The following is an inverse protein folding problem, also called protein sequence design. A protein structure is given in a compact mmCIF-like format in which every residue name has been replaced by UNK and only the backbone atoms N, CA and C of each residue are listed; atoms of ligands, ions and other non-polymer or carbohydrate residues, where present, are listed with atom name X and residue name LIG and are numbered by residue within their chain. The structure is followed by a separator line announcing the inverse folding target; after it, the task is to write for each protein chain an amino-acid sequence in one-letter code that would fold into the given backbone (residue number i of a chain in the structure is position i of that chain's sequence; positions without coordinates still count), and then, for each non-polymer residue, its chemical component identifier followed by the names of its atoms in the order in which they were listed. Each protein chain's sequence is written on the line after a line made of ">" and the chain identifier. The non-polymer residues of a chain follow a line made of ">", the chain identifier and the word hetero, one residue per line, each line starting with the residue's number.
data_IF_348921652653
#
_entry.id   IF_348921652653
#
_cell.length_a   1.000
_cell.length_b   1.000
_cell.length_c   1.000
_cell.angle_alpha   90.00
_cell.angle_beta   90.00
_cell.angle_gamma   90.00
#
_symmetry.space_group_name_H-M   'P 1'
#
loop_
_entity.id
_entity.type
_entity.pdbx_description
1 polymer ?
#
# COMPACT_ATOMS: atom_id res chain seq x y z
N UNK A 1 73.93 17.49 -0.18
CA UNK A 1 73.13 18.30 -0.17
C UNK A 1 71.81 18.03 -0.94
N UNK A 2 72.21 17.24 -2.43
CA UNK A 2 71.34 17.15 -3.52
C UNK A 2 70.45 15.61 -2.94
N UNK A 3 71.03 14.80 -2.43
CA UNK A 3 70.51 13.59 -1.62
C UNK A 3 69.60 13.78 -0.69
N UNK A 4 69.65 14.76 0.27
CA UNK A 4 68.58 15.12 0.96
C UNK A 4 67.59 15.90 0.56
N UNK A 5 67.87 16.52 -0.33
CA UNK A 5 66.38 17.17 -1.23
C UNK A 5 65.75 16.17 -2.26
N UNK A 6 66.31 15.26 -2.55
CA UNK A 6 65.55 14.40 -2.75
C UNK A 6 65.39 13.31 -1.97
N UNK A 7 65.20 13.17 -1.17
CA UNK A 7 64.77 11.70 -0.03
C UNK A 7 63.44 12.42 0.61
N UNK A 8 63.81 14.09 0.49
CA UNK A 8 63.01 14.56 1.24
C UNK A 8 61.58 14.97 0.27
N UNK A 9 62.11 15.02 -1.07
CA UNK A 9 60.92 15.06 -2.16
C UNK A 9 60.11 13.77 -2.25
N UNK A 10 60.84 12.98 -2.06
CA UNK A 10 60.22 11.39 -1.98
C UNK A 10 59.69 11.14 -0.91
N UNK A 11 59.77 11.84 0.17
CA UNK A 11 59.11 11.55 1.38
C UNK A 11 57.77 11.80 1.44
N UNK A 12 57.99 13.09 1.23
CA UNK A 12 56.73 14.21 0.59
C UNK A 12 55.65 13.34 -0.63
N UNK A 13 56.09 13.01 -1.56
CA UNK A 13 55.59 12.67 -2.29
C UNK A 13 54.50 11.17 -2.22
N UNK A 14 55.23 10.33 -1.19
CA UNK A 14 55.14 9.12 -0.55
C UNK A 14 54.11 9.49 0.30
N UNK A 15 53.91 10.35 0.91
CA UNK A 15 52.96 10.56 2.51
C UNK A 15 52.17 11.22 1.33
N UNK A 16 51.93 12.40 0.80
CA UNK A 16 50.83 12.83 0.10
C UNK A 16 50.20 11.70 -1.00
N UNK A 17 51.01 10.49 -1.40
CA UNK A 17 50.30 8.88 -2.08
C UNK A 17 49.15 8.78 -0.87
N UNK A 18 49.74 8.11 -0.18
CA UNK A 18 49.57 7.77 1.27
C UNK A 18 48.00 8.42 1.76
N UNK A 19 48.26 9.58 2.46
CA UNK A 19 47.44 10.52 2.70
C UNK A 19 45.80 10.43 1.71
N UNK A 20 46.51 10.73 0.59
CA UNK A 20 45.12 10.72 -0.84
C UNK A 20 44.53 9.41 -0.64
N UNK A 21 45.35 8.26 -0.42
CA UNK A 21 44.76 6.71 -0.42
C UNK A 21 44.21 6.42 0.80
N UNK A 22 44.14 6.91 1.95
CA UNK A 22 43.40 6.67 2.55
C UNK A 22 42.46 7.74 3.05
N UNK A 23 42.69 9.22 2.44
CA UNK A 23 41.59 9.86 2.22
C UNK A 23 40.36 9.42 1.09
N UNK A 24 40.62 9.03 0.03
CA UNK A 24 39.92 7.95 -0.87
C UNK A 24 39.21 7.12 -0.43
N UNK A 25 39.86 6.03 0.24
CA UNK A 25 39.14 4.68 0.57
C UNK A 25 38.08 5.15 1.62
N UNK A 26 38.52 6.33 2.52
CA UNK A 26 37.74 6.87 3.48
C UNK A 26 35.92 7.37 2.81
N UNK A 27 36.52 7.87 1.77
CA UNK A 27 35.35 9.12 1.14
C UNK A 27 34.16 7.56 0.31
N UNK A 28 35.02 6.70 0.15
CA UNK A 28 34.25 5.21 -0.78
C UNK A 28 33.81 4.31 0.27
N UNK A 29 34.33 4.31 1.39
CA UNK A 29 33.50 3.94 2.56
C UNK A 29 32.19 4.62 2.97
N UNK A 30 32.40 5.63 2.87
CA UNK A 30 31.46 6.66 3.52
C UNK A 30 30.27 6.63 2.21
N UNK A 31 30.48 6.58 0.89
CA UNK A 31 29.89 6.52 -0.17
C UNK A 31 29.21 4.89 -0.32
N UNK A 32 29.68 3.99 0.24
CA UNK A 32 29.10 2.69 0.06
C UNK A 32 28.05 2.96 1.02
N UNK A 33 28.40 3.24 2.44
CA UNK A 33 27.69 2.94 3.72
C UNK A 33 26.37 4.04 3.23
N UNK A 34 26.63 5.18 2.67
CA UNK A 34 25.05 5.86 2.68
C UNK A 34 24.74 5.20 1.33
N UNK A 35 25.21 4.51 0.29
CA UNK A 35 24.20 4.51 -0.61
C UNK A 35 23.20 3.20 0.11
N UNK A 36 23.90 2.04 0.81
CA UNK A 36 23.20 1.35 1.45
C UNK A 36 22.21 1.74 2.49
N UNK A 37 22.55 3.04 3.12
CA UNK A 37 21.42 3.92 4.03
C UNK A 37 20.18 3.64 3.09
N UNK A 38 20.03 4.54 1.67
CA UNK A 38 19.10 5.09 0.76
C UNK A 38 18.52 3.69 0.57
N UNK A 39 19.38 2.50 -0.02
CA UNK A 39 18.72 1.83 -0.57
C UNK A 39 17.73 0.82 0.82
N UNK A 40 18.02 0.69 1.66
CA UNK A 40 17.58 0.27 2.95
C UNK A 40 16.53 0.71 3.39
N UNK A 41 16.23 2.09 3.48
CA UNK A 41 14.93 2.80 3.42
C UNK A 41 14.51 2.57 2.21
N UNK A 42 14.65 2.91 1.30
CA UNK A 42 13.83 2.83 -0.28
C UNK A 42 12.53 1.57 0.02
N UNK A 43 13.55 0.16 0.22
CA UNK A 43 13.06 -1.27 0.60
C UNK A 43 12.02 -0.93 1.47
N UNK A 44 12.41 -0.03 2.56
CA UNK A 44 11.41 -0.11 3.72
C UNK A 44 9.82 1.16 3.37
N UNK A 45 10.11 1.71 2.63
CA UNK A 45 9.21 2.31 2.11
C UNK A 45 8.53 1.83 1.23
N UNK A 46 8.68 0.96 0.20
CA UNK A 46 8.54 0.11 -0.84
C UNK A 46 7.46 -0.82 -0.07
N UNK A 47 7.35 -1.45 1.12
CA UNK A 47 7.03 -2.89 1.98
C UNK A 47 6.43 -1.87 2.82
N UNK A 48 6.36 -0.44 2.54
CA UNK A 48 5.40 0.16 3.78
C UNK A 48 4.14 0.72 2.86
N UNK A 49 4.64 0.58 1.69
CA UNK A 49 3.46 1.49 0.50
C UNK A 49 2.70 0.04 0.07
N UNK A 50 3.76 -1.40 0.07
CA UNK A 50 2.54 -2.30 -0.37
C UNK A 50 1.51 -2.62 0.70
N UNK A 51 1.88 -2.65 2.06
CA UNK A 51 1.92 -3.26 3.24
C UNK A 51 -0.22 -2.54 3.32
N UNK A 52 0.32 -0.99 3.03
CA UNK A 52 -0.91 -0.35 3.14
C UNK A 52 -1.47 -0.38 1.67
N UNK A 53 -1.23 -0.79 1.10
CA UNK A 53 -1.98 -0.69 -0.37
C UNK A 53 -2.65 -2.81 -0.26
N UNK A 54 -1.86 -3.37 0.34
CA UNK A 54 -2.73 -4.54 1.00
C UNK A 54 -4.01 -4.09 1.58
N UNK A 55 -4.09 -3.31 2.64
CA UNK A 55 -4.70 -3.17 3.67
C UNK A 55 -6.33 -2.30 2.89
N UNK A 56 -5.55 -1.36 2.09
CA UNK A 56 -6.46 -0.69 1.60
C UNK A 56 -7.68 -1.47 0.65
N UNK A 57 -6.80 -2.12 0.05
CA UNK A 57 -7.24 -3.41 -0.57
C UNK A 57 -8.27 -4.20 -0.28
N UNK A 58 -8.33 -4.93 1.12
CA UNK A 58 -9.09 -6.12 1.88
C UNK A 58 -9.86 -4.73 2.74
N UNK A 59 -9.23 -3.66 3.21
CA UNK A 59 -10.74 -2.89 3.17
C UNK A 59 -11.89 -2.49 2.70
N UNK A 60 -11.39 -2.12 1.32
CA UNK A 60 -12.15 -2.18 -0.04
C UNK A 60 -13.17 -3.49 -0.32
N UNK A 61 -13.05 -4.26 -0.40
CA UNK A 61 -13.06 -5.70 -0.21
C UNK A 61 -14.04 -6.27 0.46
N UNK A 62 -13.83 -6.02 1.90
CA UNK A 62 -14.79 -6.00 3.13
C UNK A 62 -16.37 -5.45 2.64
N UNK A 63 -15.86 -4.00 2.89
CA UNK A 63 -16.64 -2.78 2.06
C UNK A 63 -17.89 -3.25 1.10
N UNK A 64 -17.30 -3.28 -0.29
CA UNK A 64 -17.99 -4.05 -0.83
C UNK A 64 -19.10 -5.09 -0.64
N UNK A 65 -18.59 -6.05 -0.26
CA UNK A 65 -18.95 -7.51 0.13
C UNK A 65 -20.25 -7.27 1.19
N UNK A 66 -19.72 -6.33 2.01
CA UNK A 66 -20.63 -5.63 3.52
C UNK A 66 -21.76 -4.89 2.51
N UNK A 67 -22.18 -4.02 1.80
CA UNK A 67 -22.86 -3.22 0.55
C UNK A 67 -23.54 -4.10 -0.34
N UNK A 68 -23.49 -5.09 -1.22
CA UNK A 68 -23.70 -6.05 -1.59
C UNK A 68 -24.95 -7.45 -0.67
N UNK A 69 -24.18 -7.28 0.41
CA UNK A 69 -25.03 -8.32 1.49
C UNK A 69 -26.13 -7.33 1.50
N UNK A 70 -25.83 -5.77 2.22
CA UNK A 70 -27.01 -5.37 2.45
C UNK A 70 -28.12 -4.56 1.42
N UNK A 71 -27.71 -4.80 0.17
CA UNK A 71 -28.18 -4.57 -1.14
C UNK A 71 -29.14 -5.62 -1.31
N UNK A 72 -28.66 -6.92 -1.43
CA UNK A 72 -29.22 -7.66 -1.42
C UNK A 72 -30.55 -8.11 -0.56
N UNK A 73 -30.19 -7.76 0.58
CA UNK A 73 -31.14 -8.30 1.74
C UNK A 73 -32.40 -7.33 2.04
N UNK A 74 -31.88 -5.94 1.22
CA UNK A 74 -32.97 -5.09 0.96
C UNK A 74 -33.80 -5.47 -0.11
N UNK A 75 -33.26 -5.86 -1.36
CA UNK A 75 -33.96 -6.19 -1.99
C UNK A 75 -34.55 -7.42 -2.20
N UNK A 76 -34.64 -8.43 -1.16
CA UNK A 76 -35.45 -9.43 -1.16
C UNK A 76 -36.94 -9.06 -0.29
N UNK A 77 -35.95 -8.24 0.93
CA UNK A 77 -37.54 -7.32 1.52
C UNK A 77 -37.98 -6.73 1.11
N UNK A 78 -38.17 -5.86 -0.13
CA UNK A 78 -38.53 -5.42 -1.07
C UNK A 78 -39.39 -6.31 -1.95
N UNK A 79 -38.86 -7.13 -2.38
CA UNK A 79 -39.57 -8.29 -3.12
C UNK A 79 -41.10 -8.96 -2.25
N UNK A 80 -40.22 -9.19 -1.16
CA UNK A 80 -41.13 -9.97 -0.18
C UNK A 80 -42.69 -9.46 0.55
N UNK A 81 -42.10 -7.98 0.50
CA UNK A 81 -43.32 -6.75 0.87
C UNK A 81 -44.34 -6.54 -0.67
N UNK A 82 -43.51 -6.25 -1.91
CA UNK A 82 -44.71 -6.66 -2.84
C UNK A 82 -45.59 -7.36 -2.66
N UNK A 83 -44.67 -9.09 -2.72
CA UNK A 83 -45.74 -10.18 -3.14
C UNK A 83 -46.89 -10.38 -1.78
N UNK A 84 -46.61 -9.47 -0.38
CA UNK A 84 -47.20 -9.54 0.37
C UNK A 84 -48.46 -8.55 -0.21
N UNK A 85 -48.19 -7.78 -0.24
CA UNK A 85 -49.26 -6.54 -0.71
C UNK A 85 -50.32 -6.80 -1.83
N UNK A 86 -49.69 -7.80 -2.82
CA UNK A 86 -50.12 -8.14 -4.13
C UNK A 86 -51.39 -9.35 -3.48
N UNK A 87 -50.91 -10.33 -2.47
CA UNK A 87 -51.67 -11.25 -2.01
C UNK A 87 -52.85 -10.90 -1.16
N UNK A 88 -52.54 -9.82 -0.76
CA UNK A 88 -54.03 -9.21 -0.03
C UNK A 88 -54.46 -8.20 -0.65
N UNK A 89 -53.96 -7.72 -1.76
CA UNK A 89 -54.86 -7.18 -2.74
C UNK A 89 -56.07 -8.17 -3.39
N UNK A 90 -55.31 -9.19 -3.45
CA UNK A 90 -56.08 -10.19 -4.42
C UNK A 90 -56.68 -11.03 -3.24
N UNK A 91 -56.75 -11.03 -2.49
CA UNK A 91 -57.82 -11.42 -1.14
C UNK A 91 -58.85 -10.53 -1.22
N UNK A 92 -58.11 -9.11 -0.74
CA UNK A 92 -59.66 -8.52 -0.61
C UNK A 92 -60.81 -8.07 -1.91
N UNK A 93 -59.68 -7.89 -2.98
CA UNK A 93 -60.91 -8.16 -4.64
C UNK A 93 -61.74 -9.32 -4.42
N UNK A 94 -60.96 -10.59 -3.91
CA UNK A 94 -61.77 -12.10 -3.94
C UNK A 94 -63.21 -11.79 -2.93
N UNK A 95 -62.52 -11.16 -1.95
CA UNK A 95 -63.64 -11.09 -0.74
C UNK A 95 -64.61 -9.72 -1.23
N UNK A 96 -64.22 -9.19 -1.69
CA UNK A 96 -65.16 -7.90 -2.00
C UNK A 96 -66.36 -8.27 -3.39
N UNK A 97 -65.73 -9.13 -4.26
CA UNK A 97 -66.80 -10.12 -5.41
C UNK A 97 -67.66 -11.01 -4.77
N UNK A 98 -67.02 -11.64 -3.54
CA UNK A 98 -67.88 -12.41 -2.91
C UNK A 98 -69.38 -11.86 -2.48
N UNK A 99 -68.57 -10.88 -2.03
CA UNK A 99 -69.88 -10.46 -1.29
C UNK A 99 -70.57 -9.25 -2.10
N UNK A 100 -70.41 -8.94 -3.09
CA UNK A 100 -70.82 -8.21 -4.36
C UNK A 100 -71.48 -9.54 -4.79
N UNK A 101 -71.62 -10.38 -5.08
CA UNK A 101 -72.30 -11.72 -5.78
C UNK A 101 -73.72 -11.93 -4.93
N UNK A 102 -73.00 -12.32 -3.51
CA UNK A 102 -74.70 -12.03 -2.76
C UNK A 102 -75.48 -11.18 -2.40
#
# INVERSE_FOLDING_TARGET
>A
MQNKLQELTDKLYNEGLSKGKEEGEALLAKAKAEAAEIVAAAKKEAAGIISKAENEANDFKTKVAGDVKMAASQSIQATRKDIENLVVMKMTAGATEKALSD
#
